data_IF_039575871835
#
_entry.id   IF_039575871835
#
_cell.length_a   1.000
_cell.length_b   1.000
_cell.length_c   1.000
_cell.angle_alpha   90.00
_cell.angle_beta   90.00
_cell.angle_gamma   90.00
#
_symmetry.space_group_name_H-M   'P 1'
#
loop_
_entity.id
_entity.type
_entity.pdbx_description
1 polymer ?
#
# COMPACT_ATOMS: atom_id res chain seq x y z
N UNK A 1 -20.98 22.12 -3.11
CA UNK A 1 -19.62 22.68 -2.10
C UNK A 1 -18.60 21.27 -2.74
N UNK A 2 -18.84 20.26 -3.21
CA UNK A 2 -17.19 19.46 -3.51
C UNK A 2 -17.10 19.74 -4.48
N UNK A 3 -17.59 20.51 -5.45
CA UNK A 3 -17.04 20.67 -6.65
C UNK A 3 -16.22 21.82 -6.86
N UNK A 4 -15.79 22.87 -5.83
CA UNK A 4 -15.19 24.17 -5.76
C UNK A 4 -14.39 23.55 -4.88
N UNK A 5 -13.01 23.47 -4.93
CA UNK A 5 -11.81 22.61 -4.38
C UNK A 5 -11.03 24.14 -3.57
N UNK A 6 -11.54 25.14 -4.16
CA UNK A 6 -11.17 26.33 -3.35
C UNK A 6 -12.19 26.53 -1.41
N UNK A 7 -13.39 26.03 -1.79
CA UNK A 7 -14.01 26.47 -1.23
C UNK A 7 -14.01 25.17 0.01
N UNK A 8 -13.42 23.86 -0.96
CA UNK A 8 -13.05 22.52 0.16
C UNK A 8 -12.08 22.72 1.08
N UNK A 9 -10.87 23.63 0.91
CA UNK A 9 -9.65 23.80 1.38
C UNK A 9 -10.00 24.59 2.40
N UNK A 10 -10.46 25.57 2.23
CA UNK A 10 -11.15 27.07 3.37
C UNK A 10 -12.06 25.86 4.84
N UNK A 11 -12.76 25.62 3.84
CA UNK A 11 -13.86 24.68 5.07
C UNK A 11 -12.87 23.43 5.36
N UNK A 12 -12.02 22.95 5.24
CA UNK A 12 -11.02 21.95 5.68
C UNK A 12 -9.92 22.85 6.37
N UNK A 13 -9.69 23.68 6.73
CA UNK A 13 -8.83 24.50 7.38
C UNK A 13 -9.47 24.90 8.57
N UNK A 14 -10.75 25.94 8.16
CA UNK A 14 -11.84 26.22 9.44
C UNK A 14 -11.76 25.01 10.51
N UNK A 15 -12.21 23.37 9.95
CA UNK A 15 -12.58 22.51 10.83
C UNK A 15 -11.41 21.95 11.27
N UNK A 16 -10.21 22.14 10.58
CA UNK A 16 -9.08 21.92 11.76
C UNK A 16 -8.73 22.70 12.74
N UNK A 17 -8.72 24.07 12.64
CA UNK A 17 -8.60 25.06 13.62
C UNK A 17 -9.45 24.72 14.86
N UNK A 18 -10.98 24.18 14.39
CA UNK A 18 -12.08 24.38 15.45
C UNK A 18 -12.05 22.97 15.90
N UNK A 19 -11.23 22.03 15.10
CA UNK A 19 -10.77 20.70 16.10
C UNK A 19 -9.49 21.01 16.72
N UNK A 20 -8.79 21.41 16.82
CA UNK A 20 -8.11 22.18 17.60
C UNK A 20 -8.34 22.81 18.87
N UNK A 21 -9.33 23.65 18.94
CA UNK A 21 -9.84 24.89 19.85
C UNK A 21 -10.83 23.81 20.79
N UNK A 22 -11.11 22.69 19.90
CA UNK A 22 -12.05 21.63 20.91
C UNK A 22 -11.72 20.87 22.05
N UNK A 23 -9.97 20.63 21.56
CA UNK A 23 -9.24 20.24 22.51
C UNK A 23 -8.95 20.63 23.97
N UNK A 24 -9.04 22.18 23.89
CA UNK A 24 -9.12 23.04 24.65
C UNK A 24 -10.42 23.31 25.61
N UNK A 25 -11.41 24.41 24.61
CA UNK A 25 -12.63 24.64 24.53
C UNK A 25 -13.87 23.61 24.41
N UNK A 26 -15.01 23.64 25.38
CA UNK A 26 -16.16 23.07 24.84
C UNK A 26 -17.22 23.12 23.73
N UNK A 27 -16.35 23.96 22.81
CA UNK A 27 -17.34 25.24 22.00
C UNK A 27 -16.35 25.51 20.74
N UNK A 28 -16.66 25.35 19.69
CA UNK A 28 -15.61 26.28 18.43
C UNK A 28 -16.83 26.52 17.45
N UNK A 29 -16.67 27.90 17.05
CA UNK A 29 -17.39 28.48 16.10
C UNK A 29 -16.50 28.78 14.95
N UNK A 30 -16.84 28.37 13.86
CA UNK A 30 -16.37 28.54 12.37
C UNK A 30 -17.03 29.50 11.30
N UNK A 31 -16.44 30.90 11.40
CA UNK A 31 -16.77 31.73 10.73
C UNK A 31 -16.32 31.84 9.39
N UNK A 32 -16.71 31.72 8.01
CA UNK A 32 -16.31 31.99 6.73
C UNK A 32 -16.87 33.24 6.18
N UNK A 33 -16.09 33.83 5.59
CA UNK A 33 -16.73 34.87 4.63
C UNK A 33 -17.12 34.64 3.32
N UNK A 34 -17.78 34.62 2.41
CA UNK A 34 -17.91 33.98 0.95
C UNK A 34 -17.24 32.69 1.00
N UNK A 35 -17.74 31.57 1.48
CA UNK A 35 -17.59 30.66 1.29
C UNK A 35 -17.52 30.10 -0.34
N UNK A 36 -18.94 30.06 -0.33
CA UNK A 36 -19.11 29.69 -2.08
C UNK A 36 -20.34 30.38 -2.57
N UNK A 37 -20.46 31.27 -3.68
CA UNK A 37 -21.35 31.61 -4.23
C UNK A 37 -21.85 33.05 -3.70
N UNK A 38 -20.47 33.63 -3.17
CA UNK A 38 -21.27 34.72 -1.97
C UNK A 38 -21.93 34.74 -0.99
N UNK A 39 -21.66 33.61 -0.17
CA UNK A 39 -22.65 32.97 0.82
C UNK A 39 -21.74 33.07 2.05
N UNK A 40 -21.71 33.96 3.29
CA UNK A 40 -20.87 33.72 4.13
C UNK A 40 -21.50 32.36 4.90
N UNK A 41 -20.51 31.58 5.46
CA UNK A 41 -21.04 30.49 6.41
C UNK A 41 -20.60 30.54 8.16
N UNK A 42 -21.56 29.97 8.89
CA UNK A 42 -21.22 30.55 10.20
C UNK A 42 -21.79 29.33 10.30
N UNK A 43 -20.98 28.38 11.90
CA UNK A 43 -21.52 27.36 12.22
C UNK A 43 -20.79 27.00 13.76
N UNK A 44 -21.62 26.64 14.66
CA UNK A 44 -20.74 26.19 15.55
C UNK A 44 -21.18 24.62 16.31
N UNK A 45 -20.09 24.42 16.79
CA UNK A 45 -19.66 22.69 17.23
C UNK A 45 -19.42 22.51 18.50
N UNK A 46 -20.14 21.64 19.32
CA UNK A 46 -19.65 21.27 20.71
C UNK A 46 -18.86 20.06 20.60
N UNK A 47 -17.52 20.01 21.52
CA UNK A 47 -16.63 19.13 21.91
C UNK A 47 -17.98 17.33 21.87
N UNK A 48 -18.60 17.72 22.79
CA UNK A 48 -19.55 16.48 22.82
C UNK A 48 -19.66 15.98 21.49
N UNK A 49 -20.78 17.13 20.33
CA UNK A 49 -20.97 16.32 18.94
C UNK A 49 -19.98 16.05 18.59
N UNK A 50 -18.64 16.93 18.02
CA UNK A 50 -17.26 16.32 17.12
C UNK A 50 -16.94 15.22 17.93
N UNK A 51 -17.10 14.66 19.45
CA UNK A 51 -16.81 13.33 19.94
C UNK A 51 -17.52 12.46 19.41
N UNK A 52 -18.64 12.44 18.95
CA UNK A 52 -20.31 11.97 19.10
C UNK A 52 -19.95 11.35 16.67
N UNK A 53 -19.91 12.77 16.38
CA UNK A 53 -19.39 12.30 15.11
C UNK A 53 -18.22 11.30 14.43
N UNK A 54 -16.61 11.42 14.87
CA UNK A 54 -15.80 10.68 15.14
C UNK A 54 -15.98 9.49 16.10
N UNK A 55 -17.03 8.96 16.63
CA UNK A 55 -16.80 8.25 17.87
C UNK A 55 -16.91 6.82 17.07
N UNK A 56 -17.43 6.00 15.54
CA UNK A 56 -16.80 5.14 15.14
C UNK A 56 -15.33 4.92 15.02
N UNK A 57 -14.66 6.07 14.48
CA UNK A 57 -13.05 6.48 14.50
C UNK A 57 -12.56 6.07 16.02
N UNK A 58 -13.03 6.44 16.75
CA UNK A 58 -12.51 6.43 18.51
C UNK A 58 -13.04 4.49 18.50
N UNK A 59 -13.64 4.06 18.74
CA UNK A 59 -13.38 2.44 19.12
C UNK A 59 -12.93 1.77 17.83
N UNK A 60 -12.18 2.12 17.10
CA UNK A 60 -11.11 1.59 16.43
C UNK A 60 -9.48 1.86 16.83
N UNK A 61 -9.46 2.82 17.46
CA UNK A 61 -7.99 2.83 18.69
C UNK A 61 -7.37 1.97 19.17
N UNK A 62 -8.74 1.25 19.83
CA UNK A 62 -8.06 0.15 20.83
C UNK A 62 -7.67 -1.34 20.16
N UNK A 63 -8.48 -1.48 18.87
CA UNK A 63 -8.26 -2.72 18.10
C UNK A 63 -6.58 -3.10 18.15
N UNK A 64 -5.78 -2.23 17.09
CA UNK A 64 -4.38 -1.81 17.11
C UNK A 64 -3.47 -2.37 18.75
N UNK A 65 -3.94 -1.51 19.52
CA UNK A 65 -3.41 -1.83 20.60
C UNK A 65 -3.55 -3.04 21.52
N UNK A 66 -4.76 -3.75 21.18
CA UNK A 66 -5.04 -5.21 21.83
C UNK A 66 -4.35 -6.09 21.31
N UNK A 67 -3.72 -6.01 19.46
CA UNK A 67 -3.08 -6.76 18.92
C UNK A 67 -2.08 -6.65 19.07
N UNK A 68 -1.39 -5.49 19.74
CA UNK A 68 0.20 -5.37 19.68
C UNK A 68 0.46 -6.20 21.11
N UNK A 69 -0.54 -6.06 21.96
CA UNK A 69 -0.41 -7.10 23.21
C UNK A 69 -0.32 -8.59 23.07
N UNK A 70 -1.62 -8.44 22.21
CA UNK A 70 -1.01 -10.12 21.95
C UNK A 70 -0.15 -10.69 21.11
N UNK A 71 0.62 -10.11 20.64
CA UNK A 71 1.35 -9.90 19.68
C UNK A 71 2.90 -10.32 20.37
N UNK A 72 2.95 -9.37 21.43
CA UNK A 72 4.00 -9.24 22.49
C UNK A 72 3.86 -10.28 23.57
N UNK A 73 2.87 -11.29 23.79
CA UNK A 73 2.35 -11.98 24.67
C UNK A 73 2.34 -11.01 26.04
N UNK A 74 2.60 -9.69 26.28
CA UNK A 74 1.94 -9.18 27.15
C UNK A 74 0.50 -8.41 27.50
N UNK A 75 0.61 -8.75 29.16
CA UNK A 75 -0.78 -8.38 29.64
C UNK A 75 -0.91 -6.65 29.87
N UNK A 76 -1.99 -6.37 29.78
CA UNK A 76 -2.14 -4.94 30.05
C UNK A 76 -1.28 -4.55 31.27
N UNK A 77 -1.65 -5.60 32.63
CA UNK A 77 -1.40 -5.12 33.48
C UNK A 77 0.34 -5.04 33.03
N UNK A 78 0.97 -5.48 32.38
CA UNK A 78 2.73 -5.67 32.82
C UNK A 78 3.27 -3.91 31.77
N UNK A 79 2.56 -3.43 31.43
CA UNK A 79 2.46 -2.06 30.57
C UNK A 79 2.57 -1.04 31.72
N UNK A 80 4.38 -0.51 31.69
CA UNK A 80 4.61 0.06 32.61
C UNK A 80 4.62 1.65 32.99
N UNK A 81 4.07 1.91 31.40
CA UNK A 81 4.58 3.58 31.05
C UNK A 81 3.55 3.47 29.64
N UNK A 82 2.69 4.60 29.59
CA UNK A 82 2.38 4.77 28.14
C UNK A 82 2.35 6.38 27.72
N UNK A 83 3.81 6.38 25.99
CA UNK A 83 3.76 7.44 26.21
C UNK A 83 2.98 8.16 24.49
N UNK A 84 2.84 9.20 25.12
CA UNK A 84 1.67 9.76 23.48
C UNK A 84 2.05 10.79 22.79
N UNK A 85 2.38 10.33 21.71
CA UNK A 85 3.02 11.03 20.58
C UNK A 85 2.12 11.41 19.73
N UNK A 86 2.72 12.46 18.80
CA UNK A 86 1.50 13.19 17.89
C UNK A 86 0.73 13.85 18.20
N UNK A 87 0.07 15.30 17.66
CA UNK A 87 -0.87 16.33 18.12
C UNK A 87 -2.47 15.56 18.51
N UNK A 88 -2.77 15.06 17.38
CA UNK A 88 -3.96 14.34 17.79
C UNK A 88 -4.49 13.63 18.94
N UNK A 89 -2.99 13.53 19.70
CA UNK A 89 -2.87 12.54 21.32
C UNK A 89 -2.91 13.93 22.01
N UNK A 90 -3.76 15.18 22.14
CA UNK A 90 -4.19 16.46 22.76
C UNK A 90 -5.45 16.06 23.07
N UNK A 91 -5.80 15.44 22.13
CA UNK A 91 -7.60 15.54 22.40
C UNK A 91 -7.73 14.66 23.50
N UNK A 92 -8.97 15.91 24.55
CA UNK A 92 -9.32 15.01 25.75
C UNK A 92 -10.23 13.34 26.10
N UNK A 93 -10.65 13.25 24.78
CA UNK A 93 -11.02 11.64 24.27
C UNK A 93 -10.49 10.54 24.16
N UNK A 94 -8.86 10.58 23.47
CA UNK A 94 -8.29 10.32 23.05
C UNK A 94 -7.40 9.72 24.54
N UNK A 95 -7.12 10.69 25.18
CA UNK A 95 -6.71 10.67 26.63
C UNK A 95 -7.63 9.89 27.72
N UNK A 96 -9.06 10.27 27.92
CA UNK A 96 -9.61 9.06 28.45
C UNK A 96 -9.72 7.79 28.02
N UNK A 97 -9.92 7.41 27.04
CA UNK A 97 -9.93 6.20 25.70
C UNK A 97 -9.13 5.31 26.35
N UNK A 98 -7.71 6.25 26.15
CA UNK A 98 -6.65 5.03 26.71
C UNK A 98 -6.11 5.32 27.98
N UNK A 99 -6.52 5.98 29.09
CA UNK A 99 -6.86 5.79 30.64
C UNK A 99 -7.49 4.97 30.34
N UNK A 100 -9.07 4.57 30.24
CA UNK A 100 -10.09 3.83 30.39
C UNK A 100 -9.19 2.43 30.40
N UNK A 101 -8.96 1.90 28.90
CA UNK A 101 -8.28 1.17 28.40
C UNK A 101 -6.84 0.02 29.04
N UNK A 102 -5.81 1.10 29.66
CA UNK A 102 -5.28 0.52 30.40
C UNK A 102 -5.14 1.17 31.55
N UNK A 103 -6.34 1.34 32.49
CA UNK A 103 -7.25 1.26 33.93
C UNK A 103 -6.56 2.54 34.63
N UNK A 104 -7.33 2.61 35.71
CA UNK A 104 -7.25 3.90 36.34
C UNK A 104 -5.76 4.27 37.19
N UNK A 105 -5.03 3.53 36.90
CA UNK A 105 -3.67 3.68 37.55
C UNK A 105 -2.98 4.83 36.75
N UNK A 106 -3.52 4.93 35.70
CA UNK A 106 -3.42 5.74 34.58
C UNK A 106 -3.88 6.86 34.35
N UNK A 107 -5.48 7.42 35.09
CA UNK A 107 -6.42 8.23 35.43
C UNK A 107 -5.66 9.39 36.44
N UNK A 108 -4.62 8.49 37.55
CA UNK A 108 -4.35 9.83 38.57
C UNK A 108 -2.60 10.09 38.37
N UNK A 109 -1.55 8.89 37.65
CA UNK A 109 -0.59 9.40 37.15
C UNK A 109 -0.98 10.13 35.86
N UNK A 110 -0.51 11.11 36.00
CA UNK A 110 -0.58 11.76 34.33
C UNK A 110 0.57 10.84 33.56
N UNK A 111 -0.72 10.50 32.58
CA UNK A 111 -0.04 9.94 31.22
C UNK A 111 1.51 10.81 30.71
N UNK A 112 2.27 9.96 30.18
CA UNK A 112 3.88 9.96 30.17
C UNK A 112 3.82 11.58 29.83
N UNK A 113 3.03 12.50 29.26
CA UNK A 113 2.80 13.99 28.35
C UNK A 113 3.50 14.83 29.40
N UNK A 114 3.69 14.56 30.68
CA UNK A 114 4.85 15.52 31.21
C UNK A 114 6.27 15.82 30.46
N UNK A 115 6.57 14.37 30.18
CA UNK A 115 8.21 14.38 30.07
C UNK A 115 8.67 14.30 28.77
N UNK A 116 8.00 14.31 27.66
CA UNK A 116 7.99 14.36 26.24
C UNK A 116 7.45 15.51 25.31
N UNK A 117 8.07 16.13 24.56
CA UNK A 117 7.19 17.00 23.80
C UNK A 117 6.23 16.11 22.79
N UNK A 118 5.66 15.88 22.77
CA UNK A 118 4.34 15.44 21.89
C UNK A 118 5.04 15.61 20.27
N UNK A 119 5.36 16.43 19.63
CA UNK A 119 5.34 16.91 18.76
C UNK A 119 6.97 16.64 18.15
N UNK A 120 8.04 16.95 19.15
CA UNK A 120 9.52 16.83 18.83
C UNK A 120 9.79 15.15 18.74
N UNK A 121 9.23 14.56 19.79
CA UNK A 121 10.08 13.17 20.50
C UNK A 121 10.49 11.87 18.78
N UNK A 122 9.39 12.46 17.77
CA UNK A 122 10.05 11.59 16.22
C UNK A 122 10.93 12.14 15.64
N UNK A 123 11.25 13.38 15.63
CA UNK A 123 12.71 13.99 15.62
C UNK A 123 13.67 13.50 16.11
N UNK A 124 13.88 13.64 17.71
CA UNK A 124 14.66 13.63 18.11
C UNK A 124 15.13 12.46 18.67
N UNK A 125 14.09 11.17 18.32
CA UNK A 125 14.70 9.92 18.27
C UNK A 125 15.57 9.46 16.84
N UNK A 126 14.87 10.22 15.87
CA UNK A 126 15.60 10.16 14.99
C UNK A 126 17.05 10.90 14.70
N UNK A 127 17.36 12.06 15.31
CA UNK A 127 18.68 12.26 15.69
C UNK A 127 19.79 11.54 16.29
N UNK A 128 19.07 11.15 17.17
CA UNK A 128 19.55 9.99 18.02
C UNK A 128 20.33 8.89 17.02
N UNK A 129 19.28 8.27 16.40
CA UNK A 129 19.20 7.29 15.06
C UNK A 129 20.48 7.85 14.28
N UNK A 130 20.37 8.89 14.10
CA UNK A 130 21.60 9.68 13.05
C UNK A 130 23.14 9.51 13.43
N UNK A 131 23.36 9.99 15.28
CA UNK A 131 24.26 9.94 16.07
C UNK A 131 25.25 8.23 16.01
N UNK A 132 24.26 7.25 15.92
CA UNK A 132 24.45 5.75 16.27
C UNK A 132 24.99 5.35 15.29
N UNK A 133 24.63 5.74 13.58
CA UNK A 133 24.93 5.80 12.65
C UNK A 133 26.70 6.44 12.13
N UNK A 134 26.96 7.90 13.28
CA UNK A 134 28.05 8.39 13.19
C UNK A 134 28.80 8.13 14.08
N UNK A 135 30.41 7.40 13.72
CA UNK A 135 31.44 7.31 14.22
C UNK A 135 32.01 7.89 15.35
N UNK A 136 31.08 9.23 15.02
CA UNK A 136 32.03 10.69 15.90
C UNK A 136 31.28 10.91 17.48
N UNK A 137 30.08 10.47 17.43
CA UNK A 137 29.14 10.21 18.86
C UNK A 137 29.29 9.51 19.95
N UNK A 138 30.39 9.92 21.38
CA UNK A 138 30.55 8.66 22.20
C UNK A 138 29.69 8.68 23.28
N UNK A 139 29.06 9.30 23.30
CA UNK A 139 27.45 9.16 24.30
C UNK A 139 26.49 8.27 23.86
N UNK A 140 26.30 8.10 22.44
CA UNK A 140 25.29 7.35 22.08
C UNK A 140 25.78 5.74 21.99
N UNK A 141 27.01 5.44 22.17
CA UNK A 141 27.45 4.39 21.87
C UNK A 141 27.35 2.83 22.78
N UNK A 142 26.68 3.32 24.03
CA UNK A 142 25.75 2.32 24.55
C UNK A 142 24.67 1.73 24.08
N UNK A 143 23.78 2.24 23.21
CA UNK A 143 22.39 2.57 22.95
C UNK A 143 22.21 1.20 21.65
N UNK A 144 21.42 0.08 22.19
CA UNK A 144 21.16 -0.98 21.22
C UNK A 144 19.73 -0.99 20.45
N UNK A 145 19.73 -0.43 19.47
CA UNK A 145 18.11 -0.18 18.73
C UNK A 145 17.73 -1.55 18.00
N UNK A 146 16.67 -2.45 18.44
CA UNK A 146 16.29 -3.43 17.63
C UNK A 146 14.76 -3.55 16.88
N UNK A 147 14.88 -3.55 15.36
CA UNK A 147 13.85 -3.27 14.92
C UNK A 147 12.70 -4.37 14.86
N UNK A 148 11.56 -4.82 14.24
CA UNK A 148 10.74 -5.52 13.73
C UNK A 148 9.89 -5.68 12.47
N UNK A 149 10.13 -6.13 11.65
CA UNK A 149 8.93 -6.16 10.09
C UNK A 149 8.03 -6.31 10.69
N UNK A 150 6.90 -5.06 10.09
CA UNK A 150 5.45 -4.72 10.77
C UNK A 150 4.57 -5.71 10.15
N UNK A 151 4.77 -6.35 8.91
CA UNK A 151 3.90 -7.38 7.77
C UNK A 151 4.60 -8.50 7.60
N UNK A 152 4.37 -9.35 7.45
CA UNK A 152 4.62 -10.95 7.09
C UNK A 152 4.88 -10.48 5.36
N UNK A 153 6.04 -11.19 4.94
CA UNK A 153 6.22 -11.34 3.77
C UNK A 153 6.30 -12.59 3.00
N UNK A 154 6.31 -13.17 1.73
CA UNK A 154 6.13 -14.80 1.28
C UNK A 154 4.97 -14.38 0.04
N UNK A 155 4.96 -15.58 -1.07
CA UNK A 155 4.57 -15.44 -2.07
C UNK A 155 3.39 -16.23 -2.65
N UNK A 156 3.35 -16.19 -3.56
CA UNK A 156 1.89 -16.88 -4.06
C UNK A 156 2.23 -18.10 -4.15
N UNK A 157 1.41 -19.32 -3.37
CA UNK A 157 1.44 -20.47 -4.12
C UNK A 157 0.32 -21.13 -4.61
N UNK A 158 0.36 -22.19 -5.07
CA UNK A 158 -1.28 -23.23 -5.68
C UNK A 158 -2.16 -22.65 -4.79
N UNK A 159 -3.74 -22.58 -5.54
CA UNK A 159 -4.62 -21.88 -5.22
C UNK A 159 -4.53 -20.08 -4.69
N UNK A 160 -3.76 -19.88 -4.83
CA UNK A 160 -3.97 -18.15 -4.80
C UNK A 160 -3.48 -17.82 -3.19
N UNK A 161 -3.24 -18.80 -2.38
CA UNK A 161 -2.75 -18.93 -1.32
C UNK A 161 -1.16 -18.14 -0.94
N UNK A 162 -1.48 -17.26 -0.01
CA UNK A 162 0.05 -16.62 0.62
C UNK A 162 0.79 -17.47 1.50
N UNK A 163 1.79 -17.43 1.16
CA UNK A 163 3.00 -18.74 1.98
C UNK A 163 4.23 -17.97 2.08
N UNK A 164 3.78 -17.40 4.42
CA UNK A 164 4.84 -16.61 4.34
C UNK A 164 5.91 -17.71 5.05
N UNK A 165 7.34 -16.41 4.54
CA UNK A 165 8.57 -16.69 4.61
C UNK A 165 9.47 -16.07 5.71
N UNK A 166 9.08 -14.66 5.55
CA UNK A 166 9.08 -13.86 7.22
C UNK A 166 7.95 -13.18 7.51
N UNK A 167 8.07 -14.01 8.83
CA UNK A 167 6.51 -13.54 9.32
C UNK A 167 6.72 -12.14 10.40
N UNK A 168 5.71 -11.60 10.47
CA UNK A 168 5.93 -10.21 11.12
C UNK A 168 6.12 -9.92 12.53
N UNK A 169 6.77 -9.25 13.62
CA UNK A 169 7.44 -8.93 14.21
C UNK A 169 8.75 -10.05 14.38
N UNK A 170 9.27 -10.75 13.06
CA UNK A 170 10.69 -10.97 13.40
C UNK A 170 11.55 -9.64 13.33
N UNK A 171 12.61 -9.74 14.32
CA UNK A 171 13.87 -8.98 14.39
C UNK A 171 14.73 -8.64 13.36
N UNK A 172 14.88 -7.39 12.79
CA UNK A 172 15.70 -7.08 11.64
C UNK A 172 17.22 -6.49 12.16
N UNK A 173 17.93 -6.91 11.36
CA UNK A 173 18.37 -7.55 10.03
C UNK A 173 17.80 -8.94 10.01
N UNK A 174 17.46 -9.48 9.46
CA UNK A 174 16.74 -11.07 9.39
C UNK A 174 17.26 -11.27 7.65
N UNK A 175 17.73 -13.05 7.45
CA UNK A 175 17.81 -13.46 6.10
C UNK A 175 17.12 -15.00 6.22
N UNK A 176 15.94 -14.91 5.56
CA UNK A 176 15.40 -16.31 5.63
C UNK A 176 14.76 -16.99 4.18
N UNK A 177 14.98 -18.29 4.31
CA UNK A 177 15.31 -18.99 2.62
C UNK A 177 14.16 -20.12 2.98
N UNK A 178 13.29 -20.09 2.23
CA UNK A 178 12.62 -21.49 2.28
C UNK A 178 12.38 -22.16 0.39
N UNK A 179 12.82 -23.23 0.87
CA UNK A 179 12.68 -24.15 -0.67
C UNK A 179 11.10 -24.41 -1.47
N UNK A 180 10.91 -24.35 -2.29
CA UNK A 180 9.56 -24.58 -2.79
C UNK A 180 9.44 -25.59 -3.79
N UNK A 181 8.39 -26.40 -3.94
CA UNK A 181 8.30 -27.37 -4.98
C UNK A 181 7.55 -26.30 -6.43
N UNK A 182 8.49 -26.41 -7.87
CA UNK A 182 7.66 -26.00 -8.85
C UNK A 182 6.96 -26.74 -9.44
N UNK A 183 5.03 -26.83 -9.43
CA UNK A 183 4.55 -27.92 -10.69
C UNK A 183 3.79 -26.80 -11.51
N UNK A 184 3.78 -27.46 -12.61
CA UNK A 184 2.41 -27.21 -13.58
C UNK A 184 1.41 -28.44 -13.73
N UNK A 185 -0.29 -27.48 -13.74
CA UNK A 185 -0.83 -28.50 -13.98
C UNK A 185 -0.76 -29.13 -15.53
N UNK A 186 -0.67 -30.34 -15.01
CA UNK A 186 -0.34 -31.15 -16.88
C UNK A 186 -1.98 -31.05 -17.14
N UNK A 187 -2.36 -30.11 -18.17
CA UNK A 187 -3.29 -30.46 -19.12
C UNK A 187 -3.26 -31.69 -19.06
N UNK A 188 -4.55 -32.06 -18.75
CA UNK A 188 -4.83 -33.87 -19.01
C UNK A 188 -4.39 -34.58 -20.74
N UNK A 189 -3.70 -35.38 -20.62
CA UNK A 189 -3.43 -36.08 -22.32
C UNK A 189 -4.22 -35.80 -23.31
N UNK A 190 -4.62 -34.63 -24.14
CA UNK A 190 -5.12 -34.27 -25.01
C UNK A 190 -5.31 -35.87 -25.92
N UNK A 191 -6.22 -36.98 -25.60
CA UNK A 191 -5.50 -37.62 -26.87
C UNK A 191 -7.27 -37.24 -28.10
N UNK A 192 -6.46 -36.76 -28.84
CA UNK A 192 -7.47 -36.65 -30.28
C UNK A 192 -7.93 -37.69 -30.51
N UNK A 193 -8.96 -38.46 -30.38
CA UNK A 193 -9.45 -39.64 -31.15
C UNK A 193 -10.48 -38.53 -31.85
N UNK A 194 -9.90 -38.96 -32.82
CA UNK A 194 -11.02 -38.21 -34.09
C UNK A 194 -11.97 -38.89 -34.27
N UNK A 195 -13.12 -38.59 -33.62
CA UNK A 195 -14.42 -38.79 -34.22
C UNK A 195 -15.13 -37.79 -35.28
N UNK A 196 -15.41 -38.13 -36.39
CA UNK A 196 -16.12 -37.15 -37.49
C UNK A 196 -17.64 -37.27 -37.15
N UNK A 197 -17.96 -36.44 -37.60
CA UNK A 197 -19.49 -36.28 -37.33
C UNK A 197 -20.19 -36.25 -38.54
N UNK A 198 -20.72 -37.55 -38.28
CA UNK A 198 -22.26 -37.64 -39.76
C UNK A 198 -23.51 -37.73 -38.77
N UNK A 199 -24.13 -37.02 -39.51
CA UNK A 199 -25.37 -37.06 -39.60
C UNK A 199 -26.58 -37.14 -39.16
N UNK A 200 -27.59 -36.18 -38.76
CA UNK A 200 -29.02 -36.11 -38.75
C UNK A 200 -29.96 -37.22 -38.38
N UNK A 201 -30.48 -37.43 -37.54
CA UNK A 201 -31.42 -38.55 -37.35
C UNK A 201 -32.94 -36.97 -37.54
N UNK A 202 -33.42 -36.95 -38.21
CA UNK A 202 -34.81 -36.75 -39.14
C UNK A 202 -36.18 -37.94 -37.70
N UNK A 203 -36.98 -37.28 -36.99
CA UNK A 203 -37.94 -38.02 -36.87
C UNK A 203 -38.73 -37.12 -37.09
N UNK A 204 -39.91 -38.27 -38.19
CA UNK A 204 -41.02 -38.05 -38.49
C UNK A 204 -42.03 -38.43 -37.04
N UNK A 205 -42.58 -37.28 -37.43
CA UNK A 205 -43.92 -37.35 -36.45
C UNK A 205 -44.94 -38.01 -36.82
N UNK A 206 -45.65 -39.39 -36.57
CA UNK A 206 -47.17 -39.60 -36.54
C UNK A 206 -47.48 -40.86 -35.17
N UNK A 207 -48.61 -40.37 -34.71
CA UNK A 207 -48.94 -41.51 -33.85
C UNK A 207 -49.12 -42.91 -34.70
N UNK A 208 -49.23 -43.71 -33.56
CA UNK A 208 -50.30 -44.99 -33.34
C UNK A 208 -49.40 -46.24 -32.34
N UNK A 209 -50.32 -46.62 -31.59
CA UNK A 209 -50.16 -47.61 -31.12
C UNK A 209 -49.06 -48.88 -31.72
N UNK A 210 -48.28 -49.42 -30.39
CA UNK A 210 -48.24 -50.60 -30.33
C UNK A 210 -46.75 -51.22 -30.41
N UNK A 211 -45.47 -51.59 -29.59
CA UNK A 211 -44.73 -52.61 -29.43
C UNK A 211 -44.73 -53.42 -30.66
N UNK A 212 -43.20 -52.90 -31.27
CA UNK A 212 -42.04 -53.98 -31.39
C UNK A 212 -41.44 -53.18 -32.44
N UNK A 213 -40.22 -53.37 -32.61
CA UNK A 213 -39.03 -52.70 -33.64
C UNK A 213 -38.20 -54.10 -32.94
N UNK A 214 -38.51 -55.15 -34.30
CA UNK A 214 -37.47 -56.23 -34.46
C UNK A 214 -36.51 -55.94 -34.92
N UNK A 215 -35.10 -56.32 -34.69
CA UNK A 215 -33.98 -56.24 -35.38
C UNK A 215 -34.27 -57.86 -35.97
N UNK A 216 -34.25 -57.53 -37.38
CA UNK A 216 -33.87 -58.35 -38.25
C UNK A 216 -32.37 -58.85 -38.43
N UNK A 217 -32.48 -60.19 -38.39
CA UNK A 217 -31.37 -61.36 -38.44
C UNK A 217 -30.35 -60.57 -39.37
N UNK A 218 -29.00 -60.62 -38.73
CA UNK A 218 -28.21 -60.94 -39.90
C UNK A 218 -26.71 -60.65 -38.85
N UNK A 219 -26.00 -62.15 -39.03
CA UNK A 219 -24.67 -62.36 -37.93
C UNK A 219 -23.67 -61.09 -38.75
N UNK A 220 -23.58 -59.85 -38.40
CA UNK A 220 -21.78 -60.13 -38.61
C UNK A 220 -21.51 -59.06 -37.09
N UNK A 221 -20.18 -59.02 -37.16
CA UNK A 221 -19.81 -58.47 -35.78
C UNK A 221 -19.44 -57.11 -36.37
N UNK A 222 -19.14 -56.13 -35.12
CA UNK A 222 -19.39 -54.78 -34.77
C UNK A 222 -19.72 -53.39 -35.41
N UNK A 223 -20.29 -53.17 -34.88
CA UNK A 223 -21.11 -51.87 -34.72
C UNK A 223 -21.72 -51.15 -33.84
N UNK A 224 -21.41 -50.02 -32.66
CA UNK A 224 -21.69 -49.25 -32.30
C UNK A 224 -23.48 -48.64 -32.66
N UNK A 225 -24.13 -48.76 -31.95
CA UNK A 225 -25.74 -48.05 -31.75
C UNK A 225 -25.95 -47.58 -30.79
N UNK A 226 -25.36 -46.52 -30.17
CA UNK A 226 -26.15 -45.29 -29.07
C UNK A 226 -27.77 -45.07 -29.50
N UNK A 227 -28.31 -45.91 -28.06
CA UNK A 227 -29.77 -45.56 -28.42
C UNK A 227 -30.10 -45.35 -26.84
N UNK A 228 -29.88 -44.17 -25.98
CA UNK A 228 -30.12 -44.22 -24.87
C UNK A 228 -31.57 -44.24 -24.00
N UNK A 229 -31.48 -45.65 -23.09
CA UNK A 229 -32.70 -46.12 -22.22
C UNK A 229 -32.18 -46.83 -21.34
N UNK A 230 -31.82 -47.26 -20.43
CA UNK A 230 -32.01 -48.18 -19.44
C UNK A 230 -30.69 -48.65 -19.46
N UNK A 231 -29.68 -48.53 -18.62
CA UNK A 231 -28.62 -49.44 -18.16
C UNK A 231 -28.65 -49.95 -16.86
N UNK A 232 -29.56 -50.46 -16.20
CA UNK A 232 -29.57 -51.69 -15.15
C UNK A 232 -29.05 -52.67 -14.98
N UNK A 233 -28.04 -53.09 -16.39
CA UNK A 233 -27.39 -54.66 -16.22
C UNK A 233 -25.96 -54.01 -16.28
N UNK A 234 -25.18 -53.05 -16.38
CA UNK A 234 -24.11 -53.08 -16.43
C UNK A 234 -23.41 -52.91 -14.83
N UNK A 235 -24.19 -53.29 -13.65
CA UNK A 235 -23.05 -52.67 -12.44
C UNK A 235 -23.21 -54.18 -11.90
N UNK A 236 -23.32 -55.52 -12.44
CA UNK A 236 -23.43 -56.57 -12.12
C UNK A 236 -21.42 -57.33 -12.52
N UNK A 237 -20.75 -56.77 -13.22
CA UNK A 237 -20.12 -57.34 -13.57
C UNK A 237 -18.48 -56.64 -12.24
N UNK A 238 -18.77 -55.20 -12.03
CA UNK A 238 -17.91 -54.40 -11.39
C UNK A 238 -17.73 -54.34 -9.57
N UNK A 239 -19.27 -55.06 -9.47
CA UNK A 239 -19.29 -54.65 -8.37
C UNK A 239 -19.81 -56.17 -7.00
N UNK A 240 -19.16 -56.81 -6.82
CA UNK A 240 -19.61 -58.15 -6.10
C UNK A 240 -20.50 -58.28 -5.05
N UNK A 241 -21.60 -56.96 -4.92
CA UNK A 241 -23.00 -57.16 -4.19
C UNK A 241 -23.78 -56.40 -4.51
N UNK A 242 -25.10 -56.57 -4.36
CA UNK A 242 -26.06 -56.06 -4.01
C UNK A 242 -26.35 -54.58 -3.77
N UNK A 243 -26.84 -53.44 -4.35
CA UNK A 243 -27.14 -52.54 -3.86
C UNK A 243 -29.26 -52.50 -3.54
N UNK A 244 -28.74 -52.11 -2.21
CA UNK A 244 -30.05 -52.58 -1.03
C UNK A 244 -30.10 -50.65 -1.00
N UNK A 245 -31.55 -50.29 -1.48
CA UNK A 245 -32.22 -48.93 -1.82
C UNK A 245 -32.76 -48.87 -0.33
N UNK A 246 -32.18 -48.35 1.11
CA UNK A 246 -32.68 -48.47 2.13
C UNK A 246 -32.29 -47.63 3.40
N UNK A 247 -32.63 -46.29 3.45
CA UNK A 247 -32.63 -46.00 4.74
C UNK A 247 -30.85 -45.11 4.85
N UNK A 248 -30.97 -43.75 5.28
CA UNK A 248 -30.66 -43.03 5.67
C UNK A 248 -29.90 -43.32 6.79
N UNK A 249 -28.68 -43.64 6.72
CA UNK A 249 -27.69 -43.27 8.50
C UNK A 249 -26.76 -44.30 7.83
N UNK A 250 -25.58 -43.54 8.55
CA UNK A 250 -23.96 -43.35 8.79
C UNK A 250 -23.71 -44.63 7.88
N UNK A 251 -22.70 -44.24 6.53
CA UNK A 251 -22.14 -45.09 5.75
C UNK A 251 -21.09 -43.45 5.86
N UNK A 252 -19.71 -44.34 6.17
CA UNK A 252 -18.67 -43.58 6.36
C UNK A 252 -18.08 -43.63 4.85
N UNK A 253 -17.90 -43.01 4.08
CA UNK A 253 -17.69 -42.46 3.22
C UNK A 253 -16.23 -42.97 3.43
N UNK A 254 -15.51 -43.90 2.66
CA UNK A 254 -14.02 -44.24 2.66
C UNK A 254 -13.54 -43.10 2.27
N UNK A 255 -12.71 -42.28 3.35
CA UNK A 255 -12.17 -41.48 3.18
C UNK A 255 -10.92 -40.90 2.01
N UNK A 256 -11.56 -40.11 0.94
CA UNK A 256 -10.56 -39.75 -0.12
C UNK A 256 -9.40 -39.67 0.94
N UNK A 257 -8.18 -39.95 0.13
CA UNK A 257 -7.01 -40.36 1.08
C UNK A 257 -6.81 -38.55 1.38
N UNK A 258 -6.57 -38.07 2.85
CA UNK A 258 -6.76 -37.15 3.36
C UNK A 258 -5.21 -36.76 2.61
N UNK A 259 -4.70 -36.11 1.66
CA UNK A 259 -3.53 -35.73 1.40
C UNK A 259 -3.14 -35.02 2.32
N UNK A 260 -1.99 -34.98 3.11
CA UNK A 260 -1.42 -34.17 4.45
C UNK A 260 -0.90 -32.96 3.97
N UNK A 261 -0.57 -32.07 4.51
CA UNK A 261 -0.51 -31.14 4.01
C UNK A 261 0.20 -30.46 2.56
N UNK A 262 0.00 -30.55 1.62
CA UNK A 262 0.72 -30.77 0.20
C UNK A 262 1.93 -29.58 0.12
N UNK A 263 2.98 -29.90 0.17
CA UNK A 263 3.92 -29.15 0.88
C UNK A 263 3.76 -27.24 -0.32
N UNK A 264 4.01 -26.42 0.26
CA UNK A 264 3.61 -25.79 -0.71
C UNK A 264 4.21 -25.56 -2.08
N UNK A 265 3.67 -25.16 -2.92
CA UNK A 265 3.80 -25.43 -4.32
C UNK A 265 4.10 -23.58 -5.27
N UNK A 266 4.88 -23.75 -5.84
CA UNK A 266 4.91 -22.36 -6.72
C UNK A 266 3.94 -23.23 -7.68
N UNK A 267 2.94 -22.05 -8.22
CA UNK A 267 2.25 -22.73 -9.60
C UNK A 267 3.05 -21.68 -10.81
N UNK A 268 3.59 -22.47 -11.58
CA UNK A 268 4.36 -21.80 -12.57
C UNK A 268 3.37 -22.09 -13.87
N UNK A 269 1.74 -22.03 -13.61
CA UNK A 269 1.39 -21.35 -14.76
C UNK A 269 1.57 -19.92 -15.52
N UNK A 270 1.89 -19.17 -14.52
CA UNK A 270 2.24 -17.51 -15.03
C UNK A 270 3.52 -17.66 -15.11
N UNK A 271 4.15 -18.56 -15.26
CA UNK A 271 5.67 -18.42 -15.59
C UNK A 271 6.31 -17.34 -14.36
N UNK A 272 5.78 -17.02 -13.31
CA UNK A 272 6.34 -15.93 -12.34
C UNK A 272 6.07 -16.38 -10.72
N UNK A 273 7.21 -15.74 -10.18
CA UNK A 273 7.19 -15.88 -8.65
C UNK A 273 6.64 -14.38 -8.23
N UNK A 274 5.24 -14.55 -7.62
CA UNK A 274 4.44 -12.95 -6.84
C UNK A 274 4.80 -12.98 -5.67
N UNK A 275 5.49 -12.04 -5.46
CA UNK A 275 5.77 -11.24 -4.15
C UNK A 275 4.47 -10.75 -3.34
N UNK A 276 4.48 -10.91 -1.98
CA UNK A 276 3.37 -10.46 -1.26
C UNK A 276 3.66 -9.57 0.13
N UNK A 277 3.55 -9.06 0.38
CA UNK A 277 2.93 -8.36 1.61
C UNK A 277 1.75 -8.58 2.69
N UNK A 278 1.42 -8.97 3.71
CA UNK A 278 0.30 -8.90 4.41
C UNK A 278 -0.21 -9.97 5.59
N UNK A 279 -1.24 -9.82 6.10
CA UNK A 279 -1.75 -10.93 6.90
C UNK A 279 -2.66 -11.86 6.28
N UNK A 280 -3.31 -11.81 5.40
CA UNK A 280 -4.64 -12.70 4.78
C UNK A 280 -3.98 -13.90 4.25
N UNK A 281 -5.28 -14.74 4.17
CA UNK A 281 -4.45 -16.20 3.82
C UNK A 281 -4.42 -15.84 2.33
N UNK A 282 -5.39 -15.18 1.66
CA UNK A 282 -5.25 -15.08 0.12
C UNK A 282 -4.86 -14.13 -0.48
N UNK A 283 -3.88 -14.41 -1.45
CA UNK A 283 -2.66 -12.86 -1.88
C UNK A 283 -4.04 -12.09 -2.43
N UNK A 284 -5.18 -11.85 -2.93
CA UNK A 284 -5.90 -10.98 -3.42
C UNK A 284 -6.22 -10.10 -2.31
N UNK A 285 -6.20 -10.60 -1.43
CA UNK A 285 -6.34 -9.84 0.16
C UNK A 285 -5.20 -9.04 0.91
N UNK A 286 -4.00 -9.33 0.54
CA UNK A 286 -2.93 -8.58 0.83
C UNK A 286 -2.19 -7.43 -0.55
N UNK A 287 -1.29 -7.05 -0.02
CA UNK A 287 -0.93 -6.13 -0.98
C UNK A 287 0.63 -6.77 -2.11
N UNK A 288 0.48 -6.60 -3.28
CA UNK A 288 1.31 -7.55 -4.17
C UNK A 288 2.95 -6.48 -4.29
N UNK A 289 3.92 -7.17 -3.74
CA UNK A 289 4.90 -6.21 -3.52
C UNK A 289 5.89 -6.65 -4.98
N UNK A 290 6.33 -7.50 -5.55
CA UNK A 290 6.61 -7.21 -7.12
C UNK A 290 6.53 -8.87 -7.83
N UNK A 291 6.80 -8.87 -9.28
CA UNK A 291 6.50 -10.28 -9.99
C UNK A 291 7.66 -10.45 -10.27
N UNK A 292 8.65 -11.35 -10.15
CA UNK A 292 9.59 -12.02 -10.81
C UNK A 292 9.17 -12.53 -11.84
N UNK A 293 9.52 -12.79 -13.21
CA UNK A 293 9.44 -13.73 -14.42
C UNK A 293 10.74 -14.39 -14.04
N UNK A 294 10.11 -15.91 -14.50
CA UNK A 294 11.21 -16.86 -14.23
C UNK A 294 10.64 -18.04 -15.57
N UNK A 295 11.91 -18.26 -16.36
CA UNK A 295 11.67 -19.61 -17.53
C UNK A 295 12.39 -20.76 -17.40
N UNK A 296 11.92 -21.25 -18.06
CA UNK A 296 12.22 -23.27 -18.27
C UNK A 296 11.81 -23.65 -17.29
N UNK A 297 11.07 -23.89 -16.69
CA UNK A 297 10.20 -25.18 -16.01
C UNK A 297 8.86 -26.35 -17.19
N UNK A 298 9.43 -27.24 -16.95
CA UNK A 298 8.75 -27.94 -17.59
C UNK A 298 8.96 -29.88 -16.72
N UNK A 299 10.02 -29.36 -15.82
CA UNK A 299 9.69 -30.81 -14.71
C UNK A 299 9.72 -30.36 -13.42
N UNK A 300 8.87 -31.15 -13.15
CA UNK A 300 7.74 -31.25 -11.76
C UNK A 300 8.33 -31.66 -11.01
N UNK A 301 9.83 -31.87 -10.89
CA UNK A 301 10.94 -32.10 -9.99
C UNK A 301 11.81 -30.88 -9.70
N UNK A 302 11.52 -29.95 -10.29
CA UNK A 302 12.22 -28.34 -10.60
C UNK A 302 11.99 -28.00 -8.73
N UNK A 303 12.73 -27.22 -8.41
CA UNK A 303 12.74 -26.53 -7.25
C UNK A 303 13.35 -25.22 -7.26
N UNK A 304 13.00 -24.53 -6.25
CA UNK A 304 13.54 -22.94 -6.22
C UNK A 304 13.52 -22.43 -4.70
N UNK A 305 14.99 -22.08 -4.59
CA UNK A 305 15.07 -21.48 -2.91
C UNK A 305 14.57 -19.92 -3.33
N UNK A 306 13.82 -19.58 -2.33
CA UNK A 306 13.11 -18.21 -1.89
C UNK A 306 13.77 -17.93 -0.79
N UNK A 307 14.55 -16.66 -0.94
CA UNK A 307 15.48 -15.69 0.10
C UNK A 307 14.65 -14.54 0.24
N UNK A 308 14.40 -13.87 1.29
CA UNK A 308 14.48 -12.70 1.30
C UNK A 308 15.05 -12.17 2.67
N UNK A 309 15.86 -11.39 2.07
CA UNK A 309 16.99 -10.31 2.99
C UNK A 309 16.23 -9.25 3.68
N UNK A 310 16.32 -8.67 4.32
CA UNK A 310 15.87 -7.48 4.98
C UNK A 310 16.63 -6.65 6.27
N UNK A 311 17.35 -5.99 5.69
CA UNK A 311 18.77 -5.16 5.99
C UNK A 311 18.43 -4.64 7.81
N UNK A 312 19.23 -3.74 8.02
CA UNK A 312 19.10 -2.93 8.99
C UNK A 312 18.09 -1.64 9.17
N UNK A 313 17.56 -1.18 7.95
CA UNK A 313 17.05 -0.02 7.47
C UNK A 313 15.87 -0.88 7.15
N UNK A 314 15.43 -1.72 6.76
CA UNK A 314 14.24 -2.68 7.21
C UNK A 314 13.68 -2.79 5.34
N UNK A 315 15.03 -2.64 4.72
CA UNK A 315 15.03 -2.53 2.97
C UNK A 315 14.80 -4.01 2.56
N UNK A 316 13.47 -4.31 2.25
CA UNK A 316 13.78 -5.88 1.49
C UNK A 316 14.16 -5.99 0.17
N UNK A 317 15.08 -7.33 0.27
CA UNK A 317 15.92 -7.94 -0.99
C UNK A 317 15.39 -9.04 -1.31
N UNK A 318 14.74 -9.75 -2.60
CA UNK A 318 14.25 -10.44 -2.65
C UNK A 318 15.36 -11.67 -3.66
N UNK A 319 15.96 -12.71 -3.32
CA UNK A 319 16.92 -13.52 -3.46
C UNK A 319 15.94 -15.21 -4.24
N UNK A 320 16.22 -15.17 -5.36
CA UNK A 320 15.46 -16.03 -6.09
C UNK A 320 16.64 -16.96 -6.91
N UNK A 321 16.54 -18.42 -6.29
CA UNK A 321 17.31 -19.20 -6.77
C UNK A 321 16.50 -20.25 -7.03
N UNK A 322 16.66 -20.72 -8.44
CA UNK A 322 15.84 -21.37 -9.60
C UNK A 322 16.52 -22.62 -10.06
N UNK A 323 16.35 -23.79 -10.24
CA UNK A 323 17.17 -24.76 -11.18
C UNK A 323 15.99 -24.87 -12.50
N UNK A 324 16.54 -24.43 -13.83
CA UNK A 324 15.66 -24.78 -15.07
C UNK A 324 15.95 -26.44 -15.69
N UNK A 325 14.70 -26.55 -16.36
CA UNK A 325 14.96 -28.08 -17.22
C UNK A 325 15.91 -28.43 -17.62
N UNK A 326 16.68 -27.40 -18.01
CA UNK A 326 17.74 -27.36 -18.90
C UNK A 326 19.07 -26.31 -18.63
N UNK A 327 20.17 -26.37 -17.72
CA UNK A 327 21.23 -25.36 -17.42
C UNK A 327 21.73 -25.72 -15.93
N UNK A 328 22.23 -24.44 -15.98
CA UNK A 328 22.53 -24.46 -13.69
C UNK A 328 22.14 -23.59 -13.16
N UNK A 329 21.96 -23.78 -11.91
CA UNK A 329 20.84 -22.95 -11.18
C UNK A 329 21.34 -21.43 -11.82
N UNK A 330 20.09 -20.68 -11.96
CA UNK A 330 19.98 -18.59 -12.19
C UNK A 330 19.76 -18.76 -10.80
N UNK A 331 19.67 -17.20 -9.88
CA UNK A 331 19.86 -16.19 -9.51
C UNK A 331 19.30 -14.44 -9.77
N UNK A 332 18.21 -14.56 -8.99
CA UNK A 332 17.52 -13.44 -9.52
C UNK A 332 17.91 -12.62 -8.22
N UNK A 333 18.04 -11.75 -8.30
CA UNK A 333 18.29 -10.77 -7.02
C UNK A 333 17.74 -9.39 -7.74
N UNK A 334 16.41 -9.33 -6.59
CA UNK A 334 15.22 -8.11 -6.74
C UNK A 334 15.25 -7.22 -5.62
N UNK A 335 15.60 -6.07 -5.43
CA UNK A 335 15.38 -4.72 -4.32
C UNK A 335 13.76 -4.80 -4.56
N UNK A 336 13.26 -5.04 -2.88
CA UNK A 336 11.53 -5.21 -3.33
C UNK A 336 11.15 -3.72 -3.13
N UNK A 337 11.62 -2.83 -4.08
CA UNK A 337 11.11 -1.27 -3.97
C UNK A 337 10.32 -0.76 -4.74
N UNK A 338 8.93 -0.88 -4.19
CA UNK A 338 7.65 -0.46 -4.94
C UNK A 338 7.83 1.16 -5.17
N UNK A 339 7.82 1.74 -6.05
CA UNK A 339 7.17 3.22 -6.75
C UNK A 339 8.84 4.07 -6.91
N UNK A 340 10.12 3.16 -6.53
CA UNK A 340 11.27 3.86 -7.14
C UNK A 340 11.39 4.87 -7.94
N UNK A 341 11.57 5.99 -7.99
CA UNK A 341 12.40 7.11 -9.14
C UNK A 341 13.85 5.71 -10.07
N UNK A 342 14.00 5.99 -11.21
CA UNK A 342 14.92 5.41 -11.28
C UNK A 342 16.27 6.27 -11.24
N UNK A 343 17.78 5.36 -11.03
CA UNK A 343 18.50 6.78 -11.29
C UNK A 343 18.71 7.94 -11.91
N UNK A 344 18.04 7.25 -13.19
CA UNK A 344 18.03 8.51 -13.78
C UNK A 344 16.97 9.58 -13.28
N UNK A 345 16.03 9.14 -13.03
CA UNK A 345 14.71 9.79 -12.54
C UNK A 345 15.17 10.91 -11.22
N UNK A 346 16.21 10.12 -9.96
CA UNK A 346 16.39 10.83 -8.88
C UNK A 346 17.34 11.74 -9.22
N UNK A 347 18.28 11.50 -10.06
CA UNK A 347 19.23 12.34 -10.73
C UNK A 347 18.40 13.44 -11.08
N UNK A 348 17.66 13.32 -12.27
CA UNK A 348 16.89 14.32 -12.64
C UNK A 348 16.09 15.50 -11.15
N UNK A 349 15.12 14.66 -10.82
CA UNK A 349 14.49 15.25 -9.24
C UNK A 349 16.21 16.18 -8.64
N UNK A 350 17.21 15.61 -8.23
CA UNK A 350 17.35 16.76 -7.68
C UNK A 350 18.41 17.58 -8.08
N UNK A 351 18.52 17.51 -9.62
CA UNK A 351 19.05 18.81 -10.27
C UNK A 351 17.56 19.76 -10.36
N UNK A 352 16.48 19.18 -11.18
CA UNK A 352 15.31 20.35 -11.06
C UNK A 352 14.72 20.85 -9.38
N UNK A 353 15.11 20.27 -8.37
CA UNK A 353 15.12 20.88 -6.66
C UNK A 353 16.00 22.13 -6.40
N UNK A 354 17.72 21.54 -7.22
CA UNK A 354 18.74 22.84 -7.20
C UNK A 354 18.35 23.77 -8.08
N UNK A 355 17.85 23.67 -9.16
CA UNK A 355 18.05 24.64 -9.97
C UNK A 355 16.63 25.89 -9.08
N UNK A 356 15.61 24.59 -8.77
CA UNK A 356 14.49 25.18 -8.15
C UNK A 356 14.79 26.05 -6.96
N UNK A 357 15.90 25.74 -6.16
CA UNK A 357 16.32 26.72 -5.20
C UNK A 357 17.17 27.66 -5.37
N UNK A 358 17.77 27.71 -6.34
CA UNK A 358 18.85 28.79 -6.85
C UNK A 358 17.74 29.93 -7.50
N UNK A 359 17.15 29.38 -8.59
CA UNK A 359 15.93 30.25 -8.93
C UNK A 359 15.26 31.02 -7.98
N UNK A 360 15.00 30.11 -6.84
CA UNK A 360 14.02 30.86 -5.37
C UNK A 360 15.16 31.76 -4.61
N UNK A 361 16.19 31.28 -4.67
CA UNK A 361 17.59 32.70 -3.85
C UNK A 361 17.61 33.88 -5.06
N UNK A 362 18.23 33.38 -6.29
CA UNK A 362 18.39 34.53 -7.43
C UNK A 362 17.02 35.66 -7.36
N UNK A 363 15.76 34.99 -7.30
CA UNK A 363 14.27 36.20 -7.17
C UNK A 363 14.44 37.14 -6.38
N UNK A 364 15.02 36.10 -5.07
CA UNK A 364 14.54 37.17 -3.69
C UNK A 364 15.94 38.42 -3.87
N UNK A 365 17.19 37.76 -4.09
CA UNK A 365 18.55 38.60 -3.91
C UNK A 365 17.74 39.75 -5.20
N UNK A 366 17.70 39.77 -6.28
CA UNK A 366 17.10 40.65 -7.48
C UNK A 366 16.41 41.76 -7.01
N UNK A 367 14.71 40.97 -6.17
CA UNK A 367 13.92 41.56 -5.63
C UNK A 367 14.41 42.85 -4.53
N UNK A 368 14.99 41.91 -3.72
CA UNK A 368 15.89 42.82 -2.06
C UNK A 368 16.72 43.77 -3.12
N UNK A 369 17.49 43.50 -3.97
CA UNK A 369 18.27 44.84 -4.73
C UNK A 369 17.66 45.64 -5.30
N UNK A 370 16.65 45.38 -6.09
CA UNK A 370 15.71 46.46 -7.11
C UNK A 370 15.35 47.34 -5.68
N UNK A 371 14.80 46.98 -4.75
CA UNK A 371 13.56 47.26 -3.57
C UNK A 371 14.47 48.45 -2.79
N UNK A 372 15.94 48.26 -2.58
CA UNK A 372 16.90 49.00 -1.89
C UNK A 372 17.80 49.94 -2.95
N UNK A 373 17.77 49.87 -3.91
CA UNK A 373 18.25 50.99 -5.06
C UNK A 373 16.72 51.75 -5.12
N UNK A 374 15.90 51.12 -5.27
CA UNK A 374 14.56 52.38 -5.25
C UNK A 374 14.36 53.35 -4.11
N UNK A 375 14.24 52.68 -3.14
CA UNK A 375 14.43 52.83 -1.94
C UNK A 375 15.56 54.49 -1.02
N UNK A 376 16.76 53.52 -1.84
CA UNK A 376 18.08 54.48 -1.89
C UNK A 376 17.87 56.09 -2.67
N UNK A 377 16.95 56.00 -3.53
CA UNK A 377 16.80 57.67 -4.10
C UNK A 377 17.23 57.43 -5.30
N UNK A 378 18.72 56.72 -5.71
CA UNK A 378 19.47 57.18 -6.42
C UNK A 378 19.75 57.11 -8.20
N UNK A 379 18.33 57.10 -8.50
CA UNK A 379 17.80 57.17 -10.07
C UNK A 379 18.08 58.44 -10.75
N UNK A 380 18.88 58.66 -11.46
CA UNK A 380 18.87 60.41 -12.24
C UNK A 380 18.23 60.70 -13.35
N UNK A 381 17.60 59.47 -14.19
CA UNK A 381 16.68 59.83 -14.97
C UNK A 381 15.29 59.61 -14.74
N UNK A 382 14.76 59.25 -13.31
CA UNK A 382 13.45 58.82 -13.14
C UNK A 382 12.93 59.62 -11.83
N UNK A 383 11.66 59.81 -11.90
CA UNK A 383 10.61 60.62 -10.47
C UNK A 383 10.67 59.77 -9.96
N UNK A 384 10.50 60.52 -8.19
CA UNK A 384 10.29 59.50 -7.62
C UNK A 384 9.15 58.42 -7.51
N UNK A 385 7.87 59.05 -7.95
CA UNK A 385 6.53 58.78 -8.38
C UNK A 385 6.51 57.40 -9.39
N UNK A 386 7.79 57.26 -10.33
CA UNK A 386 7.77 56.20 -10.94
C UNK A 386 8.85 54.70 -10.53
N UNK A 387 9.06 54.95 -9.21
CA UNK A 387 9.61 54.70 -8.38
C UNK A 387 8.77 53.47 -7.24
N UNK A 388 8.00 54.90 -6.57
CA UNK A 388 6.99 54.14 -5.87
C UNK A 388 6.11 52.92 -6.63
N UNK A 389 5.78 53.35 -8.12
CA UNK A 389 4.92 52.34 -8.95
C UNK A 389 5.55 51.01 -8.84
N UNK A 390 6.97 50.94 -8.93
CA UNK A 390 7.51 49.56 -8.98
C UNK A 390 7.97 48.65 -7.64
N UNK A 391 7.82 49.73 -6.73
CA UNK A 391 7.60 49.49 -5.16
C UNK A 391 6.35 48.60 -5.12
N UNK A 392 5.49 49.15 -4.86
CA UNK A 392 4.34 48.60 -5.27
C UNK A 392 4.12 47.40 -5.89
N UNK A 393 4.67 47.23 -7.05
CA UNK A 393 4.96 46.37 -7.86
C UNK A 393 5.57 45.28 -7.09
N UNK A 394 6.59 45.61 -6.42
CA UNK A 394 7.42 44.72 -5.56
C UNK A 394 6.73 44.27 -4.54
N UNK A 395 5.62 44.59 -4.64
CA UNK A 395 4.76 43.61 -2.89
C UNK A 395 3.82 43.58 -3.61
N UNK A 396 3.28 43.33 -5.05
CA UNK A 396 2.44 42.92 -5.38
C UNK A 396 3.09 41.02 -5.75
N UNK A 397 4.40 41.38 -6.27
CA UNK A 397 5.16 40.00 -6.67
C UNK A 397 5.29 39.24 -4.93
N UNK A 398 5.39 40.00 -4.12
CA UNK A 398 5.93 38.79 -3.08
C UNK A 398 4.88 38.78 -1.83
N UNK A 399 4.87 37.31 -2.00
CA UNK A 399 3.86 37.12 -0.73
C UNK A 399 4.76 35.91 -0.28
N UNK A 400 5.16 36.75 1.10
CA UNK A 400 5.70 36.00 2.16
C UNK A 400 7.32 36.10 1.87
N UNK A 401 7.42 34.51 1.51
CA UNK A 401 8.52 34.21 1.32
C UNK A 401 8.84 33.39 -0.74
N UNK A 402 7.43 33.87 -1.12
CA UNK A 402 7.27 33.42 -2.63
C UNK A 402 7.64 34.85 -3.37
N UNK A 403 8.22 34.27 -4.21
CA UNK A 403 8.38 36.00 -5.55
C UNK A 403 7.82 35.22 -6.70
N UNK A 404 7.01 35.50 -7.37
CA UNK A 404 5.91 35.15 -8.60
C UNK A 404 6.79 35.59 -9.49
N UNK A 405 7.32 36.64 -9.63
CA UNK A 405 7.95 36.88 -11.19
C UNK A 405 9.71 36.58 -10.84
N UNK A 406 9.65 36.03 -12.44
CA UNK A 406 11.02 35.68 -12.47
C UNK A 406 11.90 36.76 -12.57
N UNK A 407 13.38 36.23 -12.21
CA UNK A 407 14.25 37.07 -12.16
C UNK A 407 14.38 38.33 -13.52
N UNK A 408 14.30 37.58 -14.66
CA UNK A 408 14.31 38.81 -15.87
C UNK A 408 13.72 39.42 -15.96
N UNK A 409 12.13 39.57 -15.23
CA UNK A 409 11.27 40.79 -15.49
C UNK A 409 11.41 41.61 -14.21
N UNK A 410 12.14 40.97 -13.02
CA UNK A 410 12.92 42.26 -11.86
C UNK A 410 14.09 42.79 -12.18
N UNK A 411 15.21 42.16 -13.14
CA UNK A 411 15.92 42.48 -13.22
C UNK A 411 15.92 43.77 -14.72
N UNK A 412 15.15 43.14 -15.42
CA UNK A 412 14.08 44.28 -16.39
C UNK A 412 13.45 45.57 -15.65
N UNK A 413 13.08 45.70 -14.76
CA UNK A 413 12.92 46.89 -13.92
C UNK A 413 14.26 47.51 -13.73
N UNK A 414 14.78 46.78 -13.15
CA UNK A 414 15.94 47.53 -12.48
C UNK A 414 16.93 48.05 -13.27
N UNK A 415 16.66 47.29 -14.88
CA UNK A 415 17.90 48.02 -15.99
C UNK A 415 17.53 49.69 -16.24
N UNK A 416 15.86 49.65 -16.36
CA UNK A 416 14.96 50.46 -16.73
C UNK A 416 15.52 51.92 -15.98
N UNK A 417 15.44 52.00 -14.49
CA UNK A 417 16.16 52.59 -13.62
C UNK A 417 17.28 53.16 -13.90
N UNK A 418 18.98 52.47 -14.03
CA UNK A 418 20.08 52.27 -14.32
C UNK A 418 20.28 53.49 -15.29
N UNK A 419 19.19 53.36 -16.71
CA UNK A 419 18.97 54.74 -17.39
C UNK A 419 20.01 53.84 -18.62
N UNK A 420 20.09 54.05 -19.82
CA UNK A 420 20.75 53.81 -20.78
C UNK A 420 22.23 53.02 -20.62
N UNK A 421 22.49 52.51 -20.76
CA UNK A 421 24.53 51.62 -20.56
C UNK A 421 25.19 53.00 -21.34
N UNK A 422 26.43 53.25 -20.46
CA UNK A 422 26.39 53.76 -21.40
C UNK A 422 27.82 52.87 -21.83
N UNK A 423 27.45 52.65 -22.74
CA UNK A 423 28.14 52.01 -24.35
C UNK A 423 29.88 53.36 -23.96
N UNK A 424 30.56 52.63 -23.74
CA UNK A 424 31.87 52.92 -23.75
C UNK A 424 31.95 54.47 -25.15
N UNK A 425 31.36 55.56 -25.30
CA UNK A 425 32.00 56.03 -26.77
C UNK A 425 33.37 56.97 -26.56
N UNK A 426 34.19 56.46 -26.96
CA UNK A 426 35.46 56.46 -27.27
C UNK A 426 36.34 58.01 -26.88
#
# INVERSE_FOLDING_TARGET
>A
MTTCDRAVRRLRTACEKAKRDLSISNTATLELEVLFGNVDFRSSITRARFEDLCSGLFRKVTQPIEKVLRDAKIDKSQVRDVVLAGGSMRMPKMQQLLSSFFGERYADKKLCHSILNNNEAAAHGATVMAALNDDTSPDVWHLLVLHVVPYSVGIETGGGVMTTVISRNTTIPSKKSEEFKISQPQSPPYHPTSFSYRDECTCDDSDDSNDECTCNDSDDLDDNCCCTHYCEEHCKEYCGSECDHGGHNDIDFPSYPRYGPKEPFIDARDNAIKIFTGERSMVRDNTPLHTIAIHGFYDPTARSDVTFDIDGNGLLTAIVTYTPHIGTNETIVVKLDKGYLSQHDVKRLTTNFEAAADDRTRRRVAHEQLQMYLIGGNYPYWRAADAVEVLEWLDTISLGRHIKASVREIEAKYRIFLGPAIEDVD
#
